data_IF_885835920972
#
_entry.id   IF_885835920972
#
_cell.length_a   1.000
_cell.length_b   1.000
_cell.length_c   1.000
_cell.angle_alpha   90.00
_cell.angle_beta   90.00
_cell.angle_gamma   90.00
#
_symmetry.space_group_name_H-M   'P 1'
#
loop_
_entity.id
_entity.type
_entity.pdbx_description
1 polymer ?
#
# COMPACT_ATOMS: atom_id res chain seq x y z
N UNK A 1 63.61 1.69 7.42
CA UNK A 1 63.19 0.65 7.91
C UNK A 1 62.41 1.68 8.63
N UNK A 2 60.50 2.22 8.30
CA UNK A 2 59.97 2.59 8.77
C UNK A 2 59.57 1.75 10.36
N UNK A 3 58.83 2.37 10.96
CA UNK A 3 57.45 1.83 11.51
C UNK A 3 57.30 2.79 12.78
N UNK A 4 56.51 4.06 12.37
CA UNK A 4 55.64 4.86 13.39
C UNK A 4 54.80 3.91 13.87
N UNK A 5 54.15 4.31 15.25
CA UNK A 5 53.18 3.45 16.04
C UNK A 5 51.69 4.61 15.77
N UNK A 6 51.26 4.49 14.88
CA UNK A 6 50.33 5.23 14.55
C UNK A 6 48.74 4.58 15.76
N UNK A 7 48.49 5.30 16.43
CA UNK A 7 47.58 4.37 16.78
C UNK A 7 46.06 5.29 16.52
N UNK A 8 45.65 5.17 15.59
CA UNK A 8 44.32 5.82 15.16
C UNK A 8 43.16 5.73 16.31
N UNK A 9 42.33 7.00 16.41
CA UNK A 9 41.11 6.66 17.38
C UNK A 9 40.41 6.47 16.24
N UNK A 10 40.04 5.06 16.91
CA UNK A 10 38.51 4.24 16.03
C UNK A 10 37.61 4.80 16.34
N UNK A 11 36.86 5.44 15.77
CA UNK A 11 35.39 6.23 16.10
C UNK A 11 34.46 5.28 16.30
N UNK A 12 33.74 5.13 17.75
CA UNK A 12 33.15 4.22 18.56
C UNK A 12 31.96 4.34 17.51
N UNK A 13 31.86 3.00 17.13
CA UNK A 13 30.66 2.62 16.14
C UNK A 13 29.35 3.03 17.24
N UNK A 14 28.08 3.75 16.26
CA UNK A 14 26.55 3.76 17.00
C UNK A 14 26.48 2.68 17.40
N UNK A 15 26.27 2.22 18.25
CA UNK A 15 25.51 1.19 18.48
C UNK A 15 23.62 1.54 18.59
N UNK A 16 22.77 0.59 18.36
CA UNK A 16 21.78 1.19 18.56
C UNK A 16 21.12 -0.03 19.49
N UNK A 17 20.02 0.20 19.82
CA UNK A 17 19.48 -0.37 21.23
C UNK A 17 18.63 -1.18 20.34
N UNK A 18 18.41 -2.75 20.23
CA UNK A 18 17.31 -3.66 19.92
C UNK A 18 16.41 -3.55 21.01
N UNK A 19 15.36 -3.07 20.48
CA UNK A 19 13.52 -2.94 21.72
C UNK A 19 12.79 -4.70 21.14
N UNK A 20 13.18 -4.79 22.53
CA UNK A 20 12.80 -5.98 21.98
C UNK A 20 11.31 -5.95 21.44
N UNK A 21 10.99 -7.28 20.40
CA UNK A 21 9.36 -7.40 19.73
C UNK A 21 8.88 -7.18 20.75
N UNK A 22 7.13 -7.18 20.17
CA UNK A 22 6.46 -6.82 20.89
C UNK A 22 5.74 -8.53 21.55
N UNK A 23 5.91 -9.38 20.76
CA UNK A 23 5.61 -10.53 20.88
C UNK A 23 7.00 -11.29 21.53
N UNK A 24 6.88 -11.55 22.98
CA UNK A 24 7.66 -12.08 23.77
C UNK A 24 7.04 -13.62 23.66
N UNK A 25 6.17 -14.27 23.30
CA UNK A 25 5.94 -15.42 23.23
C UNK A 25 4.61 -15.85 22.07
N UNK A 26 4.88 -17.39 21.67
CA UNK A 26 4.19 -17.63 20.33
C UNK A 26 2.66 -17.57 20.60
N UNK A 27 2.50 -16.45 21.43
CA UNK A 27 0.91 -16.56 21.91
C UNK A 27 0.10 -15.35 20.40
N UNK A 28 -0.97 -16.01 19.78
CA UNK A 28 -1.58 -14.61 18.86
C UNK A 28 -2.57 -13.97 19.14
N UNK A 29 -2.71 -13.89 20.41
CA UNK A 29 -3.15 -12.24 21.15
C UNK A 29 -2.40 -11.43 21.02
N UNK A 30 -0.96 -11.71 21.55
CA UNK A 30 0.07 -10.60 21.68
C UNK A 30 0.08 -9.98 19.84
N UNK A 31 -0.39 -10.06 18.76
CA UNK A 31 -0.73 -9.64 17.36
C UNK A 31 -1.55 -8.33 17.68
N UNK A 32 -2.78 -8.74 18.43
CA UNK A 32 -4.03 -7.56 18.73
C UNK A 32 -3.70 -6.61 19.50
N UNK A 33 -2.68 -6.56 20.15
CA UNK A 33 -2.24 -5.27 20.57
C UNK A 33 -2.61 -4.04 19.36
N UNK A 34 -3.03 -2.82 20.24
CA UNK A 34 -3.68 -1.60 19.35
C UNK A 34 -2.51 -0.99 18.90
N UNK A 35 -3.54 -0.49 17.59
CA UNK A 35 -2.58 -0.26 16.09
C UNK A 35 -1.14 1.22 16.53
N UNK A 36 -0.24 0.09 16.89
CA UNK A 36 0.80 1.79 17.03
C UNK A 36 0.84 2.31 15.05
N UNK A 37 0.88 3.30 15.20
CA UNK A 37 0.61 4.56 14.72
C UNK A 37 1.30 4.36 13.01
N UNK A 38 1.59 3.02 13.07
CA UNK A 38 2.46 2.65 11.34
C UNK A 38 2.12 1.42 10.92
N UNK A 39 0.63 1.03 10.95
CA UNK A 39 0.52 0.00 10.46
C UNK A 39 -0.43 0.00 9.36
N UNK A 40 0.06 -0.92 8.04
CA UNK A 40 -0.42 -0.59 6.61
C UNK A 40 -1.92 -1.16 6.84
N UNK A 41 -2.27 -1.38 5.72
CA UNK A 41 -3.57 -1.53 5.18
C UNK A 41 -3.70 -3.39 5.85
N UNK A 42 -4.30 -3.42 6.73
CA UNK A 42 -4.84 -4.48 7.58
C UNK A 42 -6.18 -4.72 6.76
N UNK A 43 -6.07 -6.25 6.40
CA UNK A 43 -7.14 -6.88 5.07
C UNK A 43 -7.89 -6.93 5.72
N UNK A 44 -9.11 -5.79 6.03
CA UNK A 44 -10.34 -5.60 5.64
C UNK A 44 -11.08 -6.12 4.33
N UNK A 45 -11.31 -7.51 4.48
CA UNK A 45 -12.15 -7.91 3.29
C UNK A 45 -13.01 -7.39 2.97
N UNK A 46 -12.98 -6.84 1.28
CA UNK A 46 -13.80 -5.72 1.29
C UNK A 46 -15.11 -6.78 1.67
N UNK A 47 -15.89 -6.94 2.04
CA UNK A 47 -17.13 -7.39 2.24
C UNK A 47 -17.98 -6.73 0.90
N UNK A 48 -17.89 -7.83 0.27
CA UNK A 48 -18.68 -7.67 -1.08
C UNK A 48 -20.19 -7.44 -1.14
N UNK A 49 -19.87 -8.48 -0.06
CA UNK A 49 -21.93 -8.70 0.78
C UNK A 49 -22.54 -7.76 1.24
N UNK A 50 -21.75 -6.56 2.03
CA UNK A 50 -22.17 -5.85 2.97
C UNK A 50 -22.27 -3.94 1.76
N UNK A 51 -22.09 -4.46 0.47
CA UNK A 51 -21.80 -3.03 -0.49
C UNK A 51 -23.65 -2.64 -0.44
N UNK A 52 -23.66 -1.55 -0.60
CA UNK A 52 -25.30 -0.88 -0.89
C UNK A 52 -25.54 -1.48 -2.45
N UNK A 53 -26.53 -1.99 -2.36
CA UNK A 53 -26.59 -2.90 -3.53
C UNK A 53 -26.72 -1.94 -5.03
N UNK A 54 -27.01 -2.40 -6.12
CA UNK A 54 -26.73 -1.63 -7.53
C UNK A 54 -27.25 -0.59 -7.49
N UNK A 55 -26.39 0.66 -7.54
CA UNK A 55 -26.61 1.98 -7.83
C UNK A 55 -27.41 2.40 -9.11
N UNK A 56 -28.50 2.92 -8.75
CA UNK A 56 -29.27 3.31 -10.21
C UNK A 56 -29.26 4.38 -9.90
N UNK A 57 -28.36 5.70 -11.39
CA UNK A 57 -28.28 7.10 -11.14
C UNK A 57 -29.86 7.83 -11.31
N UNK A 58 -29.65 8.76 -10.37
CA UNK A 58 -30.76 9.67 -11.03
C UNK A 58 -30.77 10.36 -12.14
N UNK A 59 -31.90 10.82 -13.02
CA UNK A 59 -31.89 11.67 -14.58
C UNK A 59 -31.13 12.96 -14.33
N UNK A 60 -30.53 13.49 -13.06
CA UNK A 60 -29.20 14.63 -13.80
C UNK A 60 -27.74 13.53 -13.53
N UNK A 61 -27.48 13.19 -12.95
CA UNK A 61 -25.99 11.60 -13.15
C UNK A 61 -26.63 11.61 -14.51
N UNK A 62 -27.74 10.62 -14.91
CA UNK A 62 -27.62 10.07 -15.86
C UNK A 62 -27.26 10.89 -17.54
N UNK A 63 -28.22 11.95 -17.29
CA UNK A 63 -27.81 12.94 -18.57
C UNK A 63 -26.72 13.74 -18.58
N UNK A 64 -25.92 13.57 -17.56
CA UNK A 64 -23.86 14.47 -17.46
C UNK A 64 -22.91 12.77 -17.93
N UNK A 65 -23.54 11.82 -18.07
CA UNK A 65 -22.69 11.20 -18.94
C UNK A 65 -22.61 11.29 -20.29
N UNK A 66 -21.64 11.19 -20.51
CA UNK A 66 -21.69 10.71 -21.75
C UNK A 66 -22.32 9.33 -23.06
N UNK A 67 -22.36 10.19 -24.01
CA UNK A 67 -23.42 8.84 -24.88
C UNK A 67 -22.09 7.46 -24.79
N UNK A 68 -22.90 6.44 -25.40
CA UNK A 68 -21.40 5.17 -25.53
C UNK A 68 -21.25 5.04 -27.24
N UNK A 69 -20.05 5.15 -27.11
CA UNK A 69 -19.69 5.13 -28.56
C UNK A 69 -20.46 4.02 -29.47
N UNK A 70 -20.53 4.13 -30.55
CA UNK A 70 -20.86 3.24 -31.63
C UNK A 70 -20.21 1.95 -31.26
N UNK A 71 -20.08 0.83 -32.04
CA UNK A 71 -19.27 -0.26 -32.54
C UNK A 71 -18.36 0.08 -33.19
N UNK A 72 -18.71 0.67 -34.36
CA UNK A 72 -18.24 0.86 -35.44
C UNK A 72 -16.23 2.00 -35.22
N UNK A 73 -17.04 3.29 -33.82
CA UNK A 73 -16.06 4.25 -33.89
C UNK A 73 -15.03 3.51 -32.95
N UNK A 74 -15.41 2.35 -31.80
CA UNK A 74 -14.49 1.40 -30.88
C UNK A 74 -13.56 1.23 -31.82
N UNK A 75 -13.85 0.10 -32.87
CA UNK A 75 -12.69 -0.79 -33.46
C UNK A 75 -12.03 0.17 -34.35
N UNK A 76 -12.14 1.11 -34.57
CA UNK A 76 -11.65 2.62 -35.12
C UNK A 76 -10.65 2.71 -34.23
N UNK A 77 -10.69 3.48 -33.30
CA UNK A 77 -10.35 4.12 -31.95
C UNK A 77 -8.95 3.03 -31.30
N UNK A 78 -9.55 1.64 -31.41
CA UNK A 78 -8.47 0.36 -31.14
C UNK A 78 -7.49 0.23 -31.86
N UNK A 79 -8.11 0.12 -33.45
CA UNK A 79 -6.55 0.31 -34.54
C UNK A 79 -5.43 1.43 -34.76
N UNK A 80 -6.05 2.57 -34.17
CA UNK A 80 -5.56 3.87 -33.77
C UNK A 80 -4.59 3.93 -32.83
N UNK A 81 -4.97 3.21 -31.85
CA UNK A 81 -4.17 2.90 -30.51
C UNK A 81 -3.45 2.35 -30.77
N UNK A 82 -3.54 0.99 -31.27
CA UNK A 82 -2.48 -0.14 -31.27
C UNK A 82 -1.23 -0.20 -32.96
N UNK A 83 -1.29 1.40 -33.25
CA UNK A 83 -0.60 1.77 -34.26
C UNK A 83 0.86 2.44 -33.32
#
# INVERSE_FOLDING_TARGET
MSDANDNQDKPEEKRFGILPHPAKTNNPADLNQEPKEGGGLQGGSANAYDLPGVYIPDAQIANSLEKPKSSDELKAEEAKLNS
#
